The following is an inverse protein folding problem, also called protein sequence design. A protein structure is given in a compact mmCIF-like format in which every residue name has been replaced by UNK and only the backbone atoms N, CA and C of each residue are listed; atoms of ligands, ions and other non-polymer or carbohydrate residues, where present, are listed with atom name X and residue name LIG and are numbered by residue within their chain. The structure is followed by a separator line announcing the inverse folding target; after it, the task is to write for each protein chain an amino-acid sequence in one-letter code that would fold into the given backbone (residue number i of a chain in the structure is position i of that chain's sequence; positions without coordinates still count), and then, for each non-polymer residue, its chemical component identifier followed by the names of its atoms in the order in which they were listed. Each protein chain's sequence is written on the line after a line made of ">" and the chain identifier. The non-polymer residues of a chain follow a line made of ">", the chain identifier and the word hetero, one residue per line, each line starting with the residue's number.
data_IF_025485502626
#
_entry.id   IF_025485502626
#
_cell.length_a   1.000
_cell.length_b   1.000
_cell.length_c   1.000
_cell.angle_alpha   90.00
_cell.angle_beta   90.00
_cell.angle_gamma   90.00
#
_symmetry.space_group_name_H-M   'P 1'
#
loop_
_entity.id
_entity.type
_entity.pdbx_description
1 polymer ?
#
# COMPACT_ATOMS: atom_id res chain seq x y z
N UNK A 1 -18.85 2.80 -8.89
CA UNK A 1 -18.23 2.59 -7.95
C UNK A 1 -18.08 0.65 -7.95
N UNK A 2 -16.84 -0.08 -7.65
CA UNK A 2 -17.08 -0.84 -7.60
C UNK A 2 -17.37 -1.43 -6.65
N UNK A 3 -17.93 -2.72 -6.59
CA UNK A 3 -19.03 -3.14 -5.46
C UNK A 3 -17.81 -3.73 -4.30
N UNK A 4 -18.41 -2.95 -2.84
CA UNK A 4 -17.89 -4.02 -1.45
C UNK A 4 -17.51 -5.47 -1.56
N UNK A 5 -16.51 -6.20 -1.76
CA UNK A 5 -16.72 -7.43 -1.29
C UNK A 5 -15.16 -8.31 -0.78
N UNK A 6 -15.18 -8.68 0.30
CA UNK A 6 -14.30 -8.94 1.51
C UNK A 6 -13.71 -10.52 0.66
N UNK A 7 -13.22 -11.30 0.35
CA UNK A 7 -12.14 -12.22 0.74
C UNK A 7 -11.32 -12.99 1.66
N UNK A 8 -11.31 -12.16 2.86
CA UNK A 8 -10.49 -12.09 4.26
C UNK A 8 -11.70 -12.08 5.52
N UNK A 9 -11.65 -12.37 6.58
CA UNK A 9 -12.30 -11.79 7.88
C UNK A 9 -11.61 -10.55 8.15
N UNK A 10 -10.45 -9.76 7.72
CA UNK A 10 -10.09 -8.65 8.27
C UNK A 10 -10.84 -7.28 6.85
N UNK A 11 -10.69 -7.81 5.78
CA UNK A 11 -11.75 -7.46 4.74
C UNK A 11 -12.88 -6.91 4.94
N UNK A 12 -13.61 -8.28 5.66
CA UNK A 12 -14.86 -8.15 6.27
C UNK A 12 -15.34 -7.10 7.20
N UNK A 13 -14.24 -7.23 8.02
CA UNK A 13 -14.16 -6.07 9.13
C UNK A 13 -14.29 -5.06 8.93
N UNK A 14 -13.37 -4.39 7.82
CA UNK A 14 -13.32 -2.88 7.24
C UNK A 14 -14.42 -2.99 6.65
N UNK A 15 -15.43 -3.57 6.07
CA UNK A 15 -16.75 -3.82 5.68
C UNK A 15 -17.48 -2.98 6.61
N UNK A 16 -17.67 -3.72 7.57
CA UNK A 16 -18.87 -3.96 8.44
C UNK A 16 -18.47 -2.22 9.34
N UNK A 17 -17.10 -1.88 9.47
CA UNK A 17 -16.61 -0.39 10.04
C UNK A 17 -17.62 0.22 9.23
N UNK A 18 -17.14 0.52 7.92
CA UNK A 18 -17.66 1.30 6.75
C UNK A 18 -19.59 1.48 6.78
N UNK A 19 -19.87 0.35 7.23
CA UNK A 19 -21.52 -0.03 6.94
C UNK A 19 -22.02 0.66 8.30
N UNK A 20 -21.18 0.24 9.33
CA UNK A 20 -21.71 1.07 10.87
C UNK A 20 -21.85 2.19 10.61
N UNK A 21 -20.61 3.22 10.31
CA UNK A 21 -20.13 4.89 9.83
C UNK A 21 -21.41 4.96 9.03
N UNK A 22 -22.11 4.36 7.91
CA UNK A 22 -22.72 4.74 6.98
C UNK A 22 -24.33 4.40 7.64
N UNK A 23 -24.56 4.02 8.41
CA UNK A 23 -25.87 3.72 9.31
C UNK A 23 -26.20 4.58 10.18
N UNK A 24 -25.13 4.99 10.48
CA UNK A 24 -25.14 6.24 11.83
C UNK A 24 -25.69 7.66 11.53
N UNK A 25 -26.70 8.15 11.83
CA UNK A 25 -26.61 9.65 11.53
C UNK A 25 -26.16 10.51 11.93
N UNK A 26 -25.27 10.52 13.13
CA UNK A 26 -24.05 10.83 13.88
C UNK A 26 -23.32 11.37 12.61
N UNK A 27 -22.92 10.52 12.31
CA UNK A 27 -21.87 10.60 10.63
C UNK A 27 -22.17 11.62 9.91
N UNK A 28 -23.45 11.46 9.36
CA UNK A 28 -24.21 12.19 8.36
C UNK A 28 -24.25 13.43 8.49
N UNK A 29 -24.88 13.87 9.27
CA UNK A 29 -25.19 14.93 9.98
C UNK A 29 -24.50 16.16 11.02
N UNK A 30 -23.94 15.51 11.91
CA UNK A 30 -23.24 16.18 13.04
C UNK A 30 -21.79 16.08 12.98
N UNK A 31 -20.69 15.56 12.09
CA UNK A 31 -19.63 15.21 12.16
C UNK A 31 -19.04 15.37 10.34
N UNK A 32 -17.72 15.63 10.34
CA UNK A 32 -16.63 15.55 9.16
C UNK A 32 -16.42 14.31 9.05
N UNK A 33 -17.09 13.83 8.63
CA UNK A 33 -16.24 12.25 8.37
C UNK A 33 -15.56 11.77 7.30
N UNK A 34 -13.99 11.10 7.11
CA UNK A 34 -13.58 10.78 6.35
C UNK A 34 -13.35 9.69 6.50
N UNK A 35 -13.52 8.72 5.58
CA UNK A 35 -12.91 7.71 5.05
C UNK A 35 -11.77 7.39 3.95
N UNK A 36 -10.98 6.95 4.68
CA UNK A 36 -9.42 6.90 3.85
C UNK A 36 -9.06 5.12 3.52
N UNK A 37 -9.62 5.03 2.09
CA UNK A 37 -9.18 3.24 1.92
C UNK A 37 -7.75 3.15 1.01
N UNK A 38 -6.84 3.06 1.84
CA UNK A 38 -5.49 3.29 1.31
C UNK A 38 -5.29 1.50 0.72
N UNK A 39 -3.76 1.49 -0.28
CA UNK A 39 -3.74 0.61 -0.92
C UNK A 39 -2.23 -0.11 -0.65
N UNK A 40 -1.59 -0.36 -0.92
CA UNK A 40 -0.19 -1.09 0.04
C UNK A 40 0.65 0.24 0.42
N UNK A 41 0.84 1.14 1.65
CA UNK A 41 1.74 1.84 1.53
C UNK A 41 2.91 0.70 2.20
N UNK A 42 4.39 2.04 1.93
CA UNK A 42 5.32 1.38 2.23
C UNK A 42 6.57 2.77 1.58
N UNK A 43 7.17 2.08 2.10
CA UNK A 43 8.63 3.15 1.72
C UNK A 43 8.91 3.32 3.68
N UNK A 44 9.88 4.91 4.08
CA UNK A 44 9.73 5.22 5.35
C UNK A 44 10.24 6.85 5.05
N UNK A 45 10.12 7.69 5.93
CA UNK A 45 10.64 9.18 6.07
C UNK A 45 12.20 9.27 5.63
N UNK A 46 12.06 10.40 4.96
CA UNK A 46 13.09 10.70 3.85
C UNK A 46 14.48 10.64 4.48
N UNK A 47 14.81 10.66 6.24
CA UNK A 47 15.55 10.95 7.07
C UNK A 47 16.65 9.60 7.21
N UNK A 48 15.96 8.28 6.83
CA UNK A 48 15.46 6.56 7.27
C UNK A 48 15.62 6.53 8.95
N UNK A 49 15.30 7.51 9.78
CA UNK A 49 14.69 7.52 10.91
C UNK A 49 13.52 6.67 11.35
N UNK A 50 12.41 6.90 10.78
CA UNK A 50 11.34 6.78 11.28
C UNK A 50 10.80 6.17 9.65
N UNK A 51 10.56 4.73 9.83
CA UNK A 51 9.75 3.41 9.13
C UNK A 51 9.06 2.04 9.76
N UNK A 52 9.16 1.23 9.19
CA UNK A 52 8.22 0.17 9.26
C UNK A 52 8.98 -1.11 9.93
N UNK A 53 9.04 -1.33 11.67
CA UNK A 53 9.52 -2.36 12.17
C UNK A 53 8.55 -3.43 12.78
N UNK A 54 8.69 -4.70 11.44
CA UNK A 54 7.53 -5.67 11.76
C UNK A 54 8.18 -6.96 13.32
N UNK A 55 7.33 -7.04 13.76
CA UNK A 55 7.14 -7.98 14.85
C UNK A 55 7.48 -9.28 14.68
N UNK A 56 8.19 -9.99 14.29
CA UNK A 56 7.73 -11.79 13.53
C UNK A 56 8.13 -11.75 12.37
N UNK A 57 7.96 -12.36 11.42
CA UNK A 57 7.95 -12.84 10.16
C UNK A 57 7.00 -12.20 9.29
N UNK A 58 7.49 -10.80 8.88
CA UNK A 58 6.41 -9.83 7.79
C UNK A 58 5.79 -10.55 7.11
N UNK A 59 4.79 -10.64 6.93
CA UNK A 59 3.55 -10.64 5.84
C UNK A 59 3.99 -10.03 4.00
N UNK A 60 4.19 -8.62 4.34
CA UNK A 60 4.29 -7.67 3.33
C UNK A 60 5.43 -7.72 2.87
N UNK A 61 5.54 -7.29 1.27
CA UNK A 61 6.32 -7.53 0.18
C UNK A 61 7.78 -6.49 1.01
N UNK A 62 7.99 -5.07 1.02
CA UNK A 62 8.45 -4.49 1.39
C UNK A 62 9.55 -5.18 2.75
N UNK A 63 8.69 -5.00 3.79
CA UNK A 63 9.56 -5.49 5.15
C UNK A 63 10.24 -6.92 5.09
N UNK A 64 9.71 -8.04 4.21
CA UNK A 64 10.41 -9.30 4.32
C UNK A 64 11.58 -9.25 3.14
N UNK A 65 11.08 -8.37 2.00
CA UNK A 65 12.44 -8.03 0.85
C UNK A 65 13.56 -7.04 1.58
N UNK A 66 13.69 -6.04 2.54
CA UNK A 66 14.27 -5.85 3.82
C UNK A 66 15.46 -6.73 4.52
N UNK A 67 14.50 -7.73 5.23
CA UNK A 67 15.22 -8.58 5.59
C UNK A 67 16.02 -9.48 5.40
N UNK A 68 15.55 -9.73 3.89
CA UNK A 68 16.52 -10.52 2.76
C UNK A 68 18.20 -9.55 2.60
N UNK A 69 17.69 -8.38 1.68
CA UNK A 69 19.12 -7.63 2.02
C UNK A 69 19.64 -7.51 3.37
N UNK A 70 19.03 -7.34 4.57
CA UNK A 70 20.14 -7.44 5.77
C UNK A 70 20.59 -9.01 6.41
N UNK A 71 20.38 -9.95 5.52
CA UNK A 71 20.78 -11.21 5.23
C UNK A 71 19.80 -11.83 6.80
N UNK A 72 18.55 -11.64 7.15
CA UNK A 72 17.37 -12.38 8.16
C UNK A 72 17.12 -13.33 7.01
N UNK A 73 16.55 -13.10 6.11
CA UNK A 73 15.82 -14.27 5.30
C UNK A 73 17.05 -15.10 4.13
N UNK A 74 16.88 -15.92 3.52
CA UNK A 74 18.05 -16.39 2.49
C UNK A 74 17.59 -15.58 1.06
N UNK A 75 16.59 -15.56 1.02
CA UNK A 75 15.90 -15.43 0.16
C UNK A 75 14.73 -14.81 0.00
N UNK A 76 14.01 -13.83 -1.27
CA UNK A 76 12.67 -13.37 -0.95
C UNK A 76 11.20 -14.72 -1.73
N UNK A 77 10.58 -14.74 -0.87
CA UNK A 77 9.30 -15.43 -1.40
C UNK A 77 8.46 -14.79 -2.12
N UNK A 78 8.55 -15.25 -3.79
CA UNK A 78 7.48 -14.70 -4.57
C UNK A 78 6.28 -15.51 -5.14
N UNK A 79 4.86 -15.31 -4.93
CA UNK A 79 3.75 -15.92 -3.93
C UNK A 79 3.03 -15.85 -5.54
N UNK A 80 3.17 -16.75 -6.28
CA UNK A 80 2.10 -17.17 -7.75
C UNK A 80 3.40 -16.36 -9.17
N UNK A 81 3.37 -17.20 -10.13
CA UNK A 81 4.08 -16.91 -11.25
C UNK A 81 3.42 -17.02 -12.79
N UNK A 82 2.33 -17.24 -12.53
CA UNK A 82 0.82 -18.11 -13.47
C UNK A 82 0.00 -16.85 -13.60
N UNK A 83 -0.06 -15.64 -12.86
CA UNK A 83 -1.39 -14.49 -13.17
C UNK A 83 -1.46 -14.23 -14.48
N UNK A 84 -2.46 -13.43 -14.92
CA UNK A 84 -2.49 -13.13 -16.15
C UNK A 84 -1.97 -11.30 -15.97
N UNK A 85 -1.04 -11.47 -15.68
CA UNK A 85 -0.37 -10.04 -15.08
C UNK A 85 1.38 -10.07 -16.44
N UNK A 86 1.77 -9.05 -16.47
CA UNK A 86 2.92 -8.43 -16.86
C UNK A 86 4.15 -9.46 -17.20
N UNK A 87 4.29 -10.03 -16.05
CA UNK A 87 5.36 -11.05 -15.49
C UNK A 87 5.03 -12.44 -14.85
N UNK A 88 3.42 -12.50 -14.43
CA UNK A 88 2.83 -14.00 -14.01
C UNK A 88 3.07 -13.23 -12.39
N UNK A 89 3.54 -12.34 -12.30
CA UNK A 89 3.41 -11.86 -10.61
C UNK A 89 2.25 -11.25 -9.92
N UNK A 90 1.74 -11.36 -8.87
CA UNK A 90 0.58 -10.23 -8.60
C UNK A 90 0.69 -8.42 -9.06
N UNK A 91 0.00 -8.19 -9.42
CA UNK A 91 0.22 -6.54 -9.18
C UNK A 91 -0.60 -5.50 -7.77
N UNK A 92 0.51 -4.84 -7.75
CA UNK A 92 -0.68 -4.09 -6.41
C UNK A 92 -0.18 -2.49 -6.58
N UNK A 93 -1.03 -1.12 -6.12
CA UNK A 93 -0.47 -0.29 -6.07
C UNK A 93 -0.17 0.06 -4.68
N UNK A 94 1.40 0.45 -5.03
CA UNK A 94 2.53 0.49 -3.58
C UNK A 94 2.67 2.69 -3.77
N UNK A 95 2.14 3.10 -2.10
CA UNK A 95 2.31 4.07 -2.22
C UNK A 95 2.83 4.45 -1.04
N UNK A 96 3.93 5.59 -1.00
CA UNK A 96 4.89 5.95 -0.23
C UNK A 96 3.90 6.85 0.73
N UNK A 97 4.29 5.95 1.70
CA UNK A 97 3.99 6.54 3.68
C UNK A 97 3.71 7.89 3.65
N UNK A 98 4.76 8.87 3.18
CA UNK A 98 4.52 10.43 3.22
C UNK A 98 3.53 10.46 2.60
N UNK A 99 3.34 10.19 1.44
CA UNK A 99 1.99 10.47 0.59
C UNK A 99 0.67 10.17 0.84
N UNK A 100 0.83 8.85 1.82
CA UNK A 100 -0.46 8.70 2.59
C UNK A 100 -0.68 9.47 3.85
N UNK A 101 0.73 9.96 4.38
CA UNK A 101 0.33 11.21 5.42
C UNK A 101 -0.11 12.23 4.93
N UNK A 102 0.14 13.12 3.77
CA UNK A 102 -0.59 14.06 3.25
C UNK A 102 -1.36 14.06 3.07
N UNK A 103 -2.34 13.19 2.18
CA UNK A 103 -3.39 12.08 2.21
C UNK A 103 -3.86 12.55 3.37
N UNK A 104 -4.00 12.01 4.17
CA UNK A 104 -4.79 12.54 5.43
C UNK A 104 -4.53 13.57 6.07
N UNK A 105 -3.42 14.58 6.20
CA UNK A 105 -3.34 15.99 6.43
C UNK A 105 -4.37 16.76 5.17
N UNK A 106 -4.42 16.32 3.84
CA UNK A 106 -5.54 17.10 3.28
C UNK A 106 -6.93 16.83 3.37
N UNK A 107 -7.29 15.42 3.73
CA UNK A 107 -8.80 15.15 4.35
C UNK A 107 -9.05 15.66 5.63
N UNK A 108 -7.85 15.96 6.71
CA UNK A 108 -8.42 16.90 8.03
C UNK A 108 -8.76 18.04 7.77
N UNK A 109 -8.23 18.79 6.77
CA UNK A 109 -8.80 20.12 6.19
C UNK A 109 -10.19 20.41 5.37
N UNK A 110 -10.67 19.21 5.26
CA UNK A 110 -12.06 19.06 4.52
C UNK A 110 -13.19 19.31 5.68
N UNK A 111 -13.70 20.63 5.61
CA UNK A 111 -14.36 21.36 6.59
C UNK A 111 -15.66 20.48 5.94
N UNK A 112 -16.08 19.53 5.42
CA UNK A 112 -17.87 19.24 4.86
C UNK A 112 -18.37 18.18 5.94
N UNK A 113 -19.24 18.61 6.44
CA UNK A 113 -20.25 18.01 6.93
C UNK A 113 -20.85 16.58 6.22
N UNK A 114 -20.84 15.60 6.83
CA UNK A 114 -21.07 14.25 6.54
C UNK A 114 -20.22 13.15 6.25
N UNK A 115 -20.29 12.25 5.15
CA UNK A 115 -19.49 11.00 4.73
C UNK A 115 -18.88 10.98 3.50
N UNK A 116 -17.28 11.52 3.54
CA UNK A 116 -16.69 11.12 2.34
C UNK A 116 -15.66 10.03 2.46
N UNK A 117 -15.65 9.06 1.18
CA UNK A 117 -15.02 8.45 1.01
C UNK A 117 -13.50 8.35 0.24
N UNK A 118 -12.69 8.16 0.33
CA UNK A 118 -12.07 8.65 -1.06
C UNK A 118 -10.65 6.85 -0.92
N UNK A 119 -10.41 6.47 -2.02
CA UNK A 119 -9.23 5.42 -2.58
C UNK A 119 -7.90 6.70 -2.36
N UNK A 120 -7.40 5.61 -1.43
CA UNK A 120 -5.54 6.93 -1.86
C UNK A 120 -4.88 5.78 -2.18
N UNK A 121 -4.41 5.79 -3.00
CA UNK A 121 -2.91 5.27 -3.89
C UNK A 121 -2.67 6.29 -4.63
N UNK A 122 -1.70 5.62 -5.84
CA UNK A 122 -0.83 6.04 -6.92
C UNK A 122 -1.55 5.85 -8.45
N UNK A 123 -3.14 4.94 -8.41
CA UNK A 123 -3.58 4.78 -9.36
C UNK A 123 -2.70 3.94 -10.64
N UNK A 124 -1.28 3.87 -9.87
CA UNK A 124 -0.50 2.92 -10.85
C UNK A 124 0.27 1.56 -10.42
N UNK A 125 -0.58 0.72 -10.70
CA UNK A 125 0.01 -0.98 -10.38
C UNK A 125 1.46 -1.48 -10.97
N UNK A 126 2.19 -1.70 -9.93
CA UNK A 126 3.45 -2.52 -10.08
C UNK A 126 2.87 -4.38 -9.78
N UNK A 127 3.93 -5.01 -10.60
CA UNK A 127 4.04 -6.41 -10.50
C UNK A 127 4.99 -6.58 -8.72
N UNK A 128 5.44 -7.97 -8.20
CA UNK A 128 5.90 -7.99 -7.51
C UNK A 128 7.62 -8.28 -8.14
N UNK A 129 7.65 -8.44 -9.44
CA UNK A 129 8.92 -8.68 -10.14
C UNK A 129 9.39 -6.93 -10.31
N UNK A 130 8.73 -6.18 -10.83
CA UNK A 130 8.62 -4.85 -10.85
C UNK A 130 9.08 -4.04 -9.20
N UNK A 131 8.51 -4.49 -8.66
CA UNK A 131 9.20 -3.82 -7.74
C UNK A 131 10.92 -4.42 -6.89
N UNK A 132 11.13 -5.30 -7.10
CA UNK A 132 12.22 -6.57 -7.19
C UNK A 132 13.53 -5.44 -8.03
N UNK A 133 12.98 -5.68 -9.50
CA UNK A 133 13.57 -4.65 -10.45
C UNK A 133 14.15 -3.25 -9.95
N UNK A 134 13.00 -2.23 -9.56
CA UNK A 134 13.41 -0.98 -8.91
C UNK A 134 13.77 -0.71 -8.08
N UNK A 135 14.38 -1.89 -6.64
CA UNK A 135 14.48 -1.84 -5.60
C UNK A 135 16.08 -2.24 -5.82
N UNK A 136 16.62 -3.55 -6.11
CA UNK A 136 17.86 -3.71 -7.26
C UNK A 136 18.53 -2.31 -8.07
N UNK A 137 17.66 -1.67 -8.78
CA UNK A 137 18.36 -0.67 -9.76
C UNK A 137 18.40 0.62 -8.88
N UNK A 138 17.48 1.36 -7.70
CA UNK A 138 18.25 2.15 -7.00
C UNK A 138 19.24 2.00 -6.30
N UNK A 139 19.06 1.06 -5.57
CA UNK A 139 19.84 0.38 -4.10
C UNK A 139 21.27 -0.26 -4.70
N UNK A 140 21.10 -0.82 -6.03
CA UNK A 140 22.45 -1.27 -6.76
C UNK A 140 22.53 -2.48 -6.06
N UNK A 141 22.09 -2.95 -5.52
CA UNK A 141 21.55 -4.73 -4.85
C UNK A 141 21.09 -6.06 -5.54
N UNK A 142 21.57 -7.14 -5.91
CA UNK A 142 20.70 -8.07 -5.72
C UNK A 142 19.88 -8.76 -4.98
N UNK A 143 18.84 -8.79 -5.45
CA UNK A 143 17.54 -9.74 -4.16
C UNK A 143 17.38 -11.05 -5.12
N UNK A 144 17.85 -12.00 -4.26
CA UNK A 144 18.28 -13.20 -4.31
C UNK A 144 16.31 -13.73 -4.23
N UNK A 145 15.40 -14.70 -4.95
CA UNK A 145 14.08 -15.09 -4.76
C UNK A 145 13.78 -16.59 -5.29
N UNK A 146 12.58 -16.96 -4.45
CA UNK A 146 12.08 -17.93 -5.37
C UNK A 146 10.33 -17.58 -5.37
N UNK A 147 10.07 -18.64 -6.57
CA UNK A 147 8.96 -18.69 -6.49
C UNK A 147 8.09 -19.57 -5.99
N UNK A 148 6.92 -19.15 -5.36
CA UNK A 148 6.23 -20.14 -4.54
C UNK A 148 4.45 -19.98 -4.80
N UNK A 149 3.93 -20.90 -4.08
CA UNK A 149 2.52 -21.36 -4.89
C UNK A 149 2.00 -19.90 -4.56
N UNK A 150 0.70 -20.17 -5.16
CA UNK A 150 -0.54 -18.27 -4.88
C UNK A 150 -0.86 -18.34 -3.56
N UNK A 151 -0.73 -17.43 -3.31
CA UNK A 151 -1.56 -17.43 -1.56
C UNK A 151 -2.99 -17.60 -2.16
N UNK A 152 -3.37 -18.45 -0.77
CA UNK A 152 -5.06 -18.17 -0.98
C UNK A 152 -5.60 -16.74 -0.63
N UNK A 153 -6.81 -16.48 -1.51
CA UNK A 153 -7.04 -15.04 -1.20
C UNK A 153 -6.40 -14.04 -2.31
N UNK A 154 -5.13 -14.27 -2.59
CA UNK A 154 -4.76 -13.35 -3.49
C UNK A 154 -5.28 -13.02 -5.02
N UNK A 155 -5.87 -11.56 -5.16
CA UNK A 155 -6.27 -11.21 -6.34
C UNK A 155 -4.95 -11.05 -7.20
N UNK A 156 -5.11 -11.20 -8.81
CA UNK A 156 -4.31 -11.15 -9.56
C UNK A 156 -3.81 -9.21 -9.92
N UNK A 157 -4.58 -8.07 -9.81
CA UNK A 157 -4.30 -6.98 -9.75
C UNK A 157 -5.66 -6.26 -8.92
N UNK A 158 -4.62 -5.57 -8.26
CA UNK A 158 -5.48 -4.42 -7.94
C UNK A 158 -4.52 -3.04 -7.24
N UNK A 159 -5.48 -2.27 -7.83
CA UNK A 159 -4.56 -0.74 -7.77
C UNK A 159 -6.18 0.36 -7.99
N UNK A 160 -5.73 1.52 -7.13
CA UNK A 160 -6.57 2.88 -7.02
C UNK A 160 -7.13 3.37 -8.20
N UNK A 161 -8.41 3.61 -8.22
CA UNK A 161 -9.12 4.61 -8.75
C UNK A 161 -9.05 5.79 -7.65
N UNK A 162 -7.77 6.86 -8.17
CA UNK A 162 -7.67 8.28 -7.51
C UNK A 162 -8.56 8.92 -7.53
N UNK A 163 -9.03 9.37 -8.95
CA UNK A 163 -10.14 10.16 -9.50
C UNK A 163 -10.85 11.28 -8.31
N UNK A 164 -10.98 10.48 -7.53
CA UNK A 164 -12.49 11.40 -6.67
C UNK A 164 -11.60 11.77 -5.83
N UNK A 165 -10.26 11.98 -5.20
CA UNK A 165 -9.76 12.42 -3.97
C UNK A 165 -8.34 13.34 -4.89
N UNK A 166 -8.27 13.35 -6.34
CA UNK A 166 -7.78 14.16 -6.88
C UNK A 166 -8.51 15.48 -7.24
N UNK A 167 -10.09 15.00 -7.51
CA UNK A 167 -10.80 16.43 -8.22
C UNK A 167 -11.33 17.40 -6.57
N UNK A 168 -11.56 16.20 -5.55
CA UNK A 168 -12.08 16.80 -4.37
C UNK A 168 -11.25 17.76 -3.56
N UNK A 169 -9.94 16.87 -3.60
CA UNK A 169 -8.82 17.31 -2.61
C UNK A 169 -8.05 17.95 -3.06
N UNK A 170 -7.89 18.03 -4.15
CA UNK A 170 -6.39 18.38 -4.95
C UNK A 170 -5.33 17.58 -4.89
N UNK A 171 -5.45 16.17 -4.56
CA UNK A 171 -4.31 15.58 -3.62
C UNK A 171 -3.93 14.44 -4.81
N UNK A 172 -2.91 14.26 -5.24
CA UNK A 172 -2.15 13.30 -5.92
C UNK A 172 -0.63 13.01 -5.32
N UNK A 173 -0.60 11.52 -5.25
CA UNK A 173 1.11 11.24 -4.80
C UNK A 173 2.25 11.40 -5.63
N UNK A 174 3.52 12.30 -4.99
CA UNK A 174 4.85 12.68 -5.30
C UNK A 174 5.23 11.28 -5.91
N UNK A 175 5.76 10.63 -5.16
CA UNK A 175 6.34 9.97 -4.87
C UNK A 175 6.87 8.25 -5.85
N UNK A 176 7.65 8.55 -6.61
CA UNK A 176 7.62 6.89 -7.43
C UNK A 176 8.11 5.65 -6.57
N UNK A 177 8.09 4.81 -7.43
CA UNK A 177 8.46 3.46 -6.89
C UNK A 177 9.81 3.34 -6.63
N UNK A 178 10.83 4.05 -6.79
CA UNK A 178 11.92 3.95 -6.89
C UNK A 178 12.79 5.19 -5.37
N UNK A 179 11.97 5.81 -5.34
CA UNK A 179 11.86 6.88 -4.27
C UNK A 179 11.58 5.91 -2.83
N UNK A 180 10.33 4.88 -3.39
CA UNK A 180 10.05 4.23 -1.82
C UNK A 180 10.96 3.14 -1.83
N UNK A 181 11.43 2.53 -2.72
CA UNK A 181 12.60 1.56 -2.52
C UNK A 181 13.53 1.94 -2.21
N UNK A 182 14.24 3.42 -2.10
CA UNK A 182 15.69 3.98 -1.54
C UNK A 182 14.58 4.27 -0.24
N UNK A 183 13.98 5.02 -0.06
CA UNK A 183 13.97 5.24 1.29
C UNK A 183 13.51 4.64 2.46
N UNK A 184 12.84 3.13 1.73
CA UNK A 184 12.69 1.73 2.64
C UNK A 184 13.98 1.58 2.94
N UNK A 185 14.82 1.20 1.97
CA UNK A 185 17.14 0.88 1.85
C UNK A 185 17.33 1.75 3.17
N UNK A 186 17.29 2.95 2.62
CA UNK A 186 17.91 3.98 3.87
C UNK A 186 17.58 3.54 5.22
N UNK A 187 16.60 3.53 5.31
CA UNK A 187 15.91 2.81 6.74
C UNK A 187 15.83 2.15 7.94
N UNK A 188 16.33 0.92 6.62
CA UNK A 188 16.88 -0.35 7.10
C UNK A 188 18.29 -0.50 7.51
N UNK A 189 19.38 0.34 7.25
CA UNK A 189 20.46 0.58 7.20
C UNK A 189 20.66 0.99 8.62
N UNK A 190 19.42 1.84 8.93
CA UNK A 190 19.86 2.64 10.16
C UNK A 190 19.54 1.88 11.52
N UNK A 191 18.51 0.94 11.07
CA UNK A 191 17.88 0.52 12.53
C UNK A 191 18.40 -0.93 12.22
#
# INVERSE_FOLDING_TARGET
>A
EHPLSAMSPYGQNKIDIEQAIFSDPFFKTDCCTTVLRYFNPVGAFQDGLIGEIPRGIPNNLMPYLLGVVNKVYPFLQVFGHDYKTVDGTPVRDYIHIMDLIDAHYQALNENKTGIEVFNVGTGEGYSVMQIIKAFEQVNKIKIPFKYMPRREGDVETCFADNKKILKRLNWKSKRDIYQICFDAFKFSQKN
#
